data_IF_667230322786
#
_entry.id   IF_667230322786
#
_cell.length_a   1.000
_cell.length_b   1.000
_cell.length_c   1.000
_cell.angle_alpha   90.00
_cell.angle_beta   90.00
_cell.angle_gamma   90.00
#
_symmetry.space_group_name_H-M   'P 1'
#
loop_
_entity.id
_entity.type
_entity.pdbx_description
1 polymer ?
#
# COMPACT_ATOMS: atom_id res chain seq x y z
N UNK A 1 -2.34 17.30 -13.34
CA UNK A 1 -1.28 17.90 -14.30
C UNK A 1 -0.97 16.42 -15.09
N UNK A 2 -0.40 16.67 -16.51
CA UNK A 2 0.11 15.52 -17.27
C UNK A 2 1.12 16.03 -17.61
N UNK A 3 2.23 14.69 -16.68
CA UNK A 3 3.93 14.25 -16.38
C UNK A 3 3.97 12.71 -17.62
N UNK A 4 5.34 13.20 -18.13
CA UNK A 4 5.67 11.90 -18.49
C UNK A 4 7.12 11.71 -17.75
N UNK A 5 6.78 10.35 -16.81
CA UNK A 5 7.97 9.45 -16.43
C UNK A 5 8.53 8.22 -16.98
N UNK A 6 9.45 7.98 -16.55
CA UNK A 6 10.24 6.43 -16.97
C UNK A 6 9.80 5.61 -15.89
N UNK A 7 9.27 4.90 -16.11
CA UNK A 7 8.35 3.82 -15.12
C UNK A 7 9.25 2.03 -15.60
N UNK A 8 9.76 1.79 -14.76
CA UNK A 8 10.24 0.66 -14.82
C UNK A 8 8.88 -0.54 -14.87
N UNK A 9 9.20 -1.75 -16.30
CA UNK A 9 8.04 -2.83 -16.63
C UNK A 9 7.18 -3.07 -15.60
N UNK A 10 7.83 -3.83 -14.43
CA UNK A 10 7.38 -4.55 -13.24
C UNK A 10 6.26 -3.61 -12.76
N UNK A 11 6.99 -2.32 -12.61
CA UNK A 11 5.97 -1.58 -11.51
C UNK A 11 4.61 -0.90 -12.49
N UNK A 12 4.66 -0.86 -13.72
CA UNK A 12 3.60 -0.58 -14.80
C UNK A 12 2.74 -1.86 -14.65
N UNK A 13 3.34 -3.05 -14.49
CA UNK A 13 2.37 -4.08 -14.51
C UNK A 13 1.91 -4.37 -13.56
N UNK A 14 2.41 -3.83 -12.73
CA UNK A 14 1.29 -4.47 -11.47
C UNK A 14 0.31 -2.98 -11.09
N UNK A 15 0.74 -1.65 -11.74
CA UNK A 15 -0.24 -0.79 -11.55
C UNK A 15 -1.28 -1.00 -12.47
N UNK A 16 -1.40 -1.94 -13.13
CA UNK A 16 -2.54 -2.44 -14.59
C UNK A 16 -3.22 -3.04 -13.51
N UNK A 17 -2.66 -3.97 -12.62
CA UNK A 17 -3.65 -5.21 -12.17
C UNK A 17 -4.17 -4.50 -11.55
N UNK A 18 -3.79 -3.34 -10.48
CA UNK A 18 -4.30 -2.55 -9.56
C UNK A 18 -5.39 -1.59 -10.08
N UNK A 19 -4.74 -1.12 -11.48
CA UNK A 19 -6.08 -0.04 -12.23
C UNK A 19 -7.40 -0.99 -12.56
N UNK A 20 -6.76 -2.17 -12.70
CA UNK A 20 -8.49 -3.02 -13.27
C UNK A 20 -8.69 -3.78 -12.54
N UNK A 21 -8.21 -4.29 -11.23
CA UNK A 21 -9.16 -4.56 -9.88
C UNK A 21 -10.10 -3.46 -9.10
N UNK A 22 -9.84 -1.80 -9.21
CA UNK A 22 -10.46 -0.65 -8.85
C UNK A 22 -10.87 0.08 -9.22
N UNK A 23 -11.04 -0.64 -11.09
CA UNK A 23 -11.64 0.43 -11.92
C UNK A 23 -11.01 1.74 -11.90
N UNK A 24 -10.08 2.20 -11.70
CA UNK A 24 -9.42 3.54 -12.17
C UNK A 24 -8.56 3.62 -13.29
N UNK A 25 -7.86 4.71 -13.47
CA UNK A 25 -6.85 4.87 -14.45
C UNK A 25 -5.04 4.35 -13.99
N UNK A 26 -4.66 3.69 -14.69
CA UNK A 26 -3.50 3.82 -14.31
C UNK A 26 -2.70 5.27 -13.61
N UNK A 27 -2.78 5.81 -14.24
CA UNK A 27 -2.11 7.22 -13.93
C UNK A 27 -2.96 7.41 -12.55
N UNK A 28 -3.77 7.29 -12.43
CA UNK A 28 -4.70 7.76 -10.87
C UNK A 28 -4.33 6.84 -9.59
N UNK A 29 -3.94 5.81 -10.30
CA UNK A 29 -3.34 4.83 -9.49
C UNK A 29 -2.18 4.94 -8.92
N UNK A 30 -1.13 5.40 -10.16
CA UNK A 30 0.27 5.75 -9.84
C UNK A 30 0.37 7.05 -9.14
N UNK A 31 -0.44 7.79 -8.87
CA UNK A 31 -0.85 9.38 -8.59
C UNK A 31 -0.81 8.91 -7.04
N UNK A 32 -1.95 8.01 -6.89
CA UNK A 32 -2.12 7.30 -4.99
C UNK A 32 -0.75 7.07 -4.41
N UNK A 33 0.11 5.84 -5.30
CA UNK A 33 0.91 5.05 -4.69
C UNK A 33 1.78 6.17 -4.19
N UNK A 34 2.25 6.90 -5.57
CA UNK A 34 3.38 7.95 -5.00
C UNK A 34 2.78 8.95 -3.94
N UNK A 35 1.78 9.22 -3.62
CA UNK A 35 1.34 10.20 -2.56
C UNK A 35 1.45 9.83 -1.17
N UNK A 36 1.19 8.10 -1.27
CA UNK A 36 1.18 7.07 0.15
C UNK A 36 2.65 7.06 0.13
N UNK A 37 3.56 6.60 -0.39
CA UNK A 37 5.07 7.31 -0.55
C UNK A 37 5.92 8.08 0.12
N UNK A 38 5.67 9.13 -0.63
CA UNK A 38 5.75 10.18 0.00
C UNK A 38 5.55 11.25 1.17
N UNK A 39 4.61 10.39 1.51
CA UNK A 39 4.27 10.67 3.12
C UNK A 39 5.41 10.22 4.24
N UNK A 40 5.86 11.36 4.93
CA UNK A 40 6.89 10.51 6.25
C UNK A 40 6.26 9.87 6.91
N UNK A 41 6.59 8.46 6.93
CA UNK A 41 6.13 7.69 8.14
C UNK A 41 7.12 7.54 9.21
N UNK A 42 6.69 7.97 10.12
CA UNK A 42 7.55 8.30 11.53
C UNK A 42 7.78 6.86 12.21
N UNK A 43 9.08 6.19 11.41
CA UNK A 43 9.30 4.89 11.81
C UNK A 43 10.62 4.97 12.40
N UNK A 44 10.49 4.93 13.75
CA UNK A 44 11.95 4.72 15.35
C UNK A 44 11.94 3.46 15.12
N UNK A 45 12.89 3.34 15.54
CA UNK A 45 13.47 2.03 16.18
C UNK A 45 13.05 1.75 18.12
N UNK A 46 12.54 0.58 18.03
CA UNK A 46 12.25 0.38 19.68
C UNK A 46 12.60 -0.66 19.61
N UNK A 47 13.36 -1.12 21.08
CA UNK A 47 13.67 -2.46 21.19
C UNK A 47 14.51 -3.33 19.70
N UNK A 48 15.14 -2.34 18.92
CA UNK A 48 15.59 -3.12 17.78
C UNK A 48 14.34 -3.47 16.26
N UNK A 49 13.32 -3.35 16.51
CA UNK A 49 12.26 -3.32 16.08
C UNK A 49 11.78 -1.56 14.99
N UNK A 50 11.41 -2.27 14.09
CA UNK A 50 10.69 -0.94 13.64
C UNK A 50 9.41 -0.58 13.80
N UNK A 51 9.41 0.31 14.76
CA UNK A 51 7.99 0.25 14.77
C UNK A 51 7.41 1.78 14.63
N UNK A 52 6.38 2.26 13.48
CA UNK A 52 5.66 3.40 13.55
C UNK A 52 4.09 3.73 14.47
N UNK A 53 3.63 5.28 14.33
CA UNK A 53 2.86 5.74 15.42
C UNK A 53 1.40 4.95 14.30
N UNK A 54 0.58 4.80 15.01
CA UNK A 54 -0.81 4.00 15.11
C UNK A 54 -1.87 5.13 15.60
N UNK A 55 -2.73 5.23 15.09
CA UNK A 55 -4.48 6.42 15.73
C UNK A 55 -4.93 5.32 16.69
N UNK A 56 -5.03 6.58 17.73
CA UNK A 56 -5.73 5.35 19.13
C UNK A 56 -6.67 4.55 18.98
N UNK A 57 -7.22 5.10 17.48
CA UNK A 57 -8.77 3.72 17.28
C UNK A 57 -8.38 2.83 16.60
N UNK A 58 -7.20 2.44 15.96
CA UNK A 58 -7.07 2.05 14.85
C UNK A 58 -7.02 -0.15 15.26
N UNK A 59 -7.89 -0.05 14.51
CA UNK A 59 -8.33 -1.85 14.68
C UNK A 59 -7.40 -2.49 14.73
N UNK A 60 -7.38 -3.74 16.03
CA UNK A 60 -6.25 -4.41 16.60
C UNK A 60 -6.43 -5.71 15.85
N UNK A 61 -5.95 -5.90 14.85
CA UNK A 61 -5.18 -7.25 14.14
C UNK A 61 -5.25 -8.36 15.39
N UNK A 62 -6.63 -9.21 15.05
CA UNK A 62 -6.35 -10.64 16.29
C UNK A 62 -6.46 -11.87 15.21
N UNK A 63 -6.17 -12.80 16.04
CA UNK A 63 -5.79 -14.10 15.23
C UNK A 63 -6.94 -14.52 14.44
N UNK A 64 -8.02 -14.24 14.64
CA UNK A 64 -9.67 -14.54 13.67
C UNK A 64 -8.78 -13.93 12.29
N UNK A 65 -8.65 -12.84 12.14
CA UNK A 65 -8.70 -11.75 10.89
C UNK A 65 -7.29 -12.55 10.32
N UNK A 66 -6.26 -13.26 11.14
CA UNK A 66 -5.42 -13.87 10.34
C UNK A 66 -6.26 -15.47 9.71
N UNK A 67 -7.02 -15.92 10.04
CA UNK A 67 -7.36 -16.89 9.63
C UNK A 67 -8.63 -17.09 8.68
N UNK A 68 -8.74 -15.82 8.76
CA UNK A 68 -9.77 -15.44 7.54
C UNK A 68 -9.02 -14.77 6.17
N UNK A 69 -7.92 -14.17 6.38
CA UNK A 69 -7.17 -13.83 5.25
C UNK A 69 -6.54 -14.81 4.57
N UNK A 70 -6.17 -15.90 4.99
CA UNK A 70 -5.34 -17.28 4.78
C UNK A 70 -6.77 -18.12 3.88
N UNK A 71 -7.78 -17.95 4.19
CA UNK A 71 -9.01 -18.77 4.12
C UNK A 71 -9.34 -18.18 2.63
N UNK A 72 -9.36 -17.06 2.10
CA UNK A 72 -9.84 -16.35 0.50
C UNK A 72 -8.79 -16.36 -0.37
N UNK A 73 -7.81 -17.08 0.08
CA UNK A 73 -6.60 -17.31 -0.82
C UNK A 73 -6.99 -18.75 -1.23
N UNK A 74 -7.67 -19.59 -1.02
CA UNK A 74 -7.75 -21.38 -1.56
C UNK A 74 -9.03 -21.52 -1.97
#
# INVERSE_FOLDING_TARGET
MRTTLQIDDDVLEDARSIARSEGKSVGAVISELARRSLRPVGIVEVDGFPVFDVPPDAPTVTSEDVVRALEDDV
#
